data_IF_676756583805
#
_entry.id   IF_676756583805
#
_cell.length_a   1.000
_cell.length_b   1.000
_cell.length_c   1.000
_cell.angle_alpha   90.00
_cell.angle_beta   90.00
_cell.angle_gamma   90.00
#
_symmetry.space_group_name_H-M   'P 1'
#
loop_
_entity.id
_entity.type
_entity.pdbx_description
1 polymer ?
#
# COMPACT_ATOMS: atom_id res chain seq x y z
N UNK A 1 46.64 25.50 22.28
CA UNK A 1 45.93 24.27 22.03
C UNK A 1 44.63 24.72 22.46
N UNK A 2 43.28 24.71 21.49
CA UNK A 2 41.89 24.80 22.23
C UNK A 2 41.02 24.15 20.97
N UNK A 3 40.88 22.68 20.94
CA UNK A 3 40.46 22.34 19.50
C UNK A 3 39.13 23.14 19.32
N UNK A 4 39.05 23.53 18.46
CA UNK A 4 37.41 23.69 17.93
C UNK A 4 36.48 22.60 17.54
N UNK A 5 35.09 22.70 18.16
CA UNK A 5 33.67 21.51 18.02
C UNK A 5 33.53 22.02 16.45
N UNK A 6 33.52 21.04 15.17
CA UNK A 6 32.63 21.31 14.54
C UNK A 6 31.20 21.44 14.36
N UNK A 7 30.46 22.76 13.91
CA UNK A 7 29.06 22.88 13.59
C UNK A 7 28.10 21.89 13.60
N UNK A 8 26.92 21.08 14.32
CA UNK A 8 26.05 20.61 14.73
C UNK A 8 25.25 20.89 13.22
N UNK A 9 25.18 19.97 12.18
CA UNK A 9 23.87 19.88 11.51
C UNK A 9 22.62 19.51 12.00
N UNK A 10 22.00 20.32 12.17
CA UNK A 10 20.51 20.55 12.60
C UNK A 10 20.02 19.42 11.63
N UNK A 11 18.94 18.36 12.17
CA UNK A 11 18.11 17.82 11.31
C UNK A 11 16.88 18.77 10.40
N UNK A 12 16.76 18.32 9.03
CA UNK A 12 16.33 19.07 8.01
C UNK A 12 14.84 19.09 8.24
N UNK A 13 14.44 18.44 9.58
CA UNK A 13 12.56 18.45 10.12
C UNK A 13 12.16 19.26 10.93
N UNK A 14 13.09 20.58 11.14
CA UNK A 14 12.18 21.56 12.15
C UNK A 14 11.58 22.88 11.16
N UNK A 15 11.71 22.68 9.93
CA UNK A 15 10.98 23.93 9.15
C UNK A 15 9.53 23.49 8.53
N UNK A 16 8.47 23.91 9.35
CA UNK A 16 7.34 24.09 8.64
C UNK A 16 6.22 23.71 9.07
N UNK A 17 6.54 22.91 10.37
CA UNK A 17 4.93 22.23 11.09
C UNK A 17 4.27 23.40 11.90
N UNK A 18 3.46 24.33 11.54
CA UNK A 18 2.49 25.56 12.28
C UNK A 18 1.49 23.92 12.80
N UNK A 19 2.06 24.70 14.76
CA UNK A 19 0.98 23.21 15.61
C UNK A 19 -0.59 23.52 16.08
N UNK A 20 -0.81 24.48 14.65
CA UNK A 20 -2.60 25.17 14.74
C UNK A 20 -3.18 24.47 13.77
N UNK A 21 -2.65 23.67 12.81
CA UNK A 21 -3.62 23.00 11.94
C UNK A 21 -3.95 21.21 12.71
N UNK A 22 -4.95 20.95 12.32
CA UNK A 22 -5.86 19.85 12.33
C UNK A 22 -4.53 19.19 11.32
N UNK A 23 -4.54 17.49 12.21
CA UNK A 23 -4.03 16.74 11.15
C UNK A 23 -4.37 16.37 9.65
N UNK A 24 -5.61 16.57 9.60
CA UNK A 24 -6.04 16.08 8.38
C UNK A 24 -6.36 16.85 7.52
N UNK A 25 -5.82 18.16 7.63
CA UNK A 25 -5.60 19.10 6.54
C UNK A 25 -4.65 18.89 5.37
N UNK A 26 -5.10 18.18 4.54
CA UNK A 26 -4.19 17.76 3.29
C UNK A 26 -4.64 18.59 2.15
N UNK A 27 -3.58 19.21 1.48
CA UNK A 27 -4.21 19.76 -0.39
C UNK A 27 -4.85 18.89 -0.83
N UNK A 28 -5.57 19.50 -1.86
CA UNK A 28 -6.98 18.78 -2.81
C UNK A 28 -5.36 17.88 -3.71
N UNK A 29 -6.10 16.62 -4.04
CA UNK A 29 -5.57 15.68 -4.22
C UNK A 29 -4.30 15.69 -5.63
N UNK A 30 -4.82 16.81 -6.47
CA UNK A 30 -3.79 16.81 -8.18
C UNK A 30 -2.60 17.32 -7.23
N UNK A 31 -2.75 17.93 -6.36
CA UNK A 31 -1.17 19.04 -5.89
C UNK A 31 -0.40 18.14 -4.98
N UNK A 32 -0.98 16.84 -4.27
CA UNK A 32 -0.47 15.66 -3.72
C UNK A 32 0.43 15.35 -4.81
N UNK A 33 -0.55 14.43 -5.71
CA UNK A 33 -0.11 13.77 -7.20
C UNK A 33 1.36 14.59 -7.52
N UNK A 34 1.18 16.14 -7.69
CA UNK A 34 2.61 16.45 -8.11
C UNK A 34 3.70 16.78 -7.78
N UNK A 35 3.85 17.40 -6.29
CA UNK A 35 5.02 17.18 -5.11
C UNK A 35 5.41 15.76 -5.18
N UNK A 36 4.38 14.85 -5.01
CA UNK A 36 4.68 13.59 -5.18
C UNK A 36 5.59 13.11 -6.36
N UNK A 37 5.79 13.51 -7.36
CA UNK A 37 6.75 12.71 -8.97
C UNK A 37 8.46 13.36 -8.74
N UNK A 38 8.87 14.96 -7.72
CA UNK A 38 9.98 15.04 -7.87
C UNK A 38 10.48 14.35 -6.61
N UNK A 39 10.23 14.53 -5.26
CA UNK A 39 10.35 13.87 -3.93
C UNK A 39 10.39 12.35 -4.29
N UNK A 40 9.79 11.78 -5.38
CA UNK A 40 9.64 10.48 -5.51
C UNK A 40 11.03 10.16 -6.19
N UNK A 41 11.44 10.60 -7.23
CA UNK A 41 12.81 10.07 -7.88
C UNK A 41 13.73 10.20 -6.87
N UNK A 42 13.93 11.09 -5.76
CA UNK A 42 14.83 10.97 -5.05
C UNK A 42 14.40 10.26 -3.63
N UNK A 43 13.34 9.45 -3.74
CA UNK A 43 12.84 8.10 -2.76
C UNK A 43 13.20 6.93 -3.29
N UNK A 44 13.21 6.90 -4.61
CA UNK A 44 12.99 5.96 -5.37
C UNK A 44 14.82 5.43 -5.52
N UNK A 45 15.10 6.68 -5.53
CA UNK A 45 16.69 6.46 -5.69
C UNK A 45 17.16 5.82 -4.20
N UNK A 46 16.69 6.38 -3.66
CA UNK A 46 17.09 5.96 -1.74
C UNK A 46 16.75 4.42 -1.55
N UNK A 47 15.65 4.07 -2.22
CA UNK A 47 15.04 2.55 -2.24
C UNK A 47 15.78 1.67 -3.21
N UNK A 48 16.36 2.24 -4.18
CA UNK A 48 17.33 1.29 -5.02
C UNK A 48 18.44 1.29 -4.41
N UNK A 49 19.47 2.34 -3.47
CA UNK A 49 20.16 1.77 -2.65
C UNK A 49 19.81 1.04 -1.21
N UNK A 50 18.78 1.03 -0.88
CA UNK A 50 18.55 0.31 0.47
C UNK A 50 18.25 -1.25 -0.59
N UNK A 51 17.87 -1.32 -1.75
CA UNK A 51 17.62 -2.67 -2.19
C UNK A 51 18.81 -3.46 -2.04
N UNK A 52 19.80 -2.82 -2.28
CA UNK A 52 21.24 -3.48 -2.16
C UNK A 52 21.42 -4.29 -1.05
N UNK A 53 20.80 -3.83 0.24
CA UNK A 53 20.98 -4.22 1.48
C UNK A 53 20.01 -5.11 2.70
N UNK A 54 18.91 -4.58 1.88
CA UNK A 54 17.36 -5.11 2.92
C UNK A 54 16.81 -6.07 2.40
N UNK A 55 17.33 -6.19 0.56
CA UNK A 55 16.32 -7.77 0.28
C UNK A 55 15.25 -6.83 -0.16
N UNK A 56 15.00 -5.93 -0.48
CA UNK A 56 13.92 -5.26 -0.99
C UNK A 56 13.37 -5.60 -3.09
N UNK A 57 13.48 -6.82 -3.23
CA UNK A 57 13.39 -6.80 -4.83
C UNK A 57 13.04 -8.36 -5.34
N UNK A 58 12.22 -8.78 -4.41
CA UNK A 58 11.38 -9.78 -4.49
C UNK A 58 10.46 -9.64 -5.60
N UNK A 59 10.43 -9.34 -6.38
CA UNK A 59 9.88 -9.32 -7.74
C UNK A 59 10.41 -10.56 -8.68
N UNK A 60 9.39 -11.14 -8.65
CA UNK A 60 9.55 -12.53 -9.61
C UNK A 60 9.81 -12.14 -11.30
N UNK A 61 9.19 -10.95 -11.52
CA UNK A 61 8.81 -10.38 -12.49
C UNK A 61 9.36 -9.27 -12.75
N UNK A 62 10.29 -8.64 -13.75
CA UNK A 62 10.42 -6.80 -13.35
C UNK A 62 8.91 -5.89 -13.99
N UNK A 63 8.78 -5.36 -13.19
CA UNK A 63 7.24 -4.26 -13.19
C UNK A 63 7.40 -3.77 -14.53
N UNK A 64 8.69 -3.68 -15.02
CA UNK A 64 9.19 -2.83 -16.66
C UNK A 64 8.31 -3.82 -17.91
N UNK A 65 8.55 -5.28 -17.53
CA UNK A 65 8.31 -6.39 -18.54
C UNK A 65 6.63 -5.86 -18.55
N UNK A 66 5.88 -5.95 -17.31
CA UNK A 66 4.29 -6.17 -17.47
C UNK A 66 3.97 -4.52 -18.35
N UNK A 67 4.92 -3.29 -17.81
CA UNK A 67 4.46 -2.07 -18.20
C UNK A 67 4.67 -2.68 -20.40
N UNK A 68 5.32 -2.57 -20.68
CA UNK A 68 5.92 -3.13 -22.11
C UNK A 68 4.55 -3.40 -22.51
N UNK A 69 3.78 -4.73 -22.17
CA UNK A 69 3.34 -5.40 -22.48
C UNK A 69 1.66 -4.63 -22.40
N UNK A 70 1.03 -4.09 -21.53
CA UNK A 70 -0.55 -2.57 -21.24
C UNK A 70 0.12 -1.94 -23.22
N UNK A 71 -0.81 -1.51 -23.45
CA UNK A 71 -1.50 -0.72 -24.77
C UNK A 71 -1.81 0.47 -24.72
N UNK A 72 -2.07 0.68 -23.04
CA UNK A 72 -2.48 1.77 -22.50
C UNK A 72 -1.65 2.58 -21.74
N UNK A 73 -1.28 3.78 -22.33
CA UNK A 73 -0.55 4.59 -21.50
C UNK A 73 -1.10 5.09 -19.73
N UNK A 74 -2.81 5.20 -19.54
CA UNK A 74 -3.23 5.18 -18.35
C UNK A 74 -3.52 4.43 -17.65
N UNK A 75 -3.17 3.18 -18.26
CA UNK A 75 -3.36 1.40 -17.49
C UNK A 75 -1.56 1.17 -17.19
N UNK A 76 -0.70 1.69 -17.73
CA UNK A 76 0.89 1.72 -17.43
C UNK A 76 0.69 2.52 -15.96
N UNK A 77 0.28 3.80 -16.14
CA UNK A 77 0.08 4.76 -14.91
C UNK A 77 -0.22 4.20 -13.43
N UNK A 78 -1.19 3.42 -14.00
CA UNK A 78 -2.19 2.62 -12.61
C UNK A 78 -1.39 1.96 -12.21
N UNK A 79 -0.98 0.79 -12.69
CA UNK A 79 -0.03 -0.16 -12.74
C UNK A 79 1.48 0.49 -12.21
N UNK A 80 1.86 1.50 -12.79
CA UNK A 80 2.78 1.94 -11.73
C UNK A 80 3.10 2.30 -10.68
N UNK A 81 1.84 2.98 -10.60
CA UNK A 81 1.15 3.56 -9.02
C UNK A 81 1.15 2.72 -8.28
N UNK A 82 0.58 1.81 -8.64
CA UNK A 82 0.23 0.12 -7.69
C UNK A 82 1.99 -0.24 -7.76
N UNK A 83 2.76 -0.17 -7.84
CA UNK A 83 4.31 -0.72 -8.30
C UNK A 83 4.92 0.14 -6.52
N UNK A 84 4.25 1.49 -6.75
CA UNK A 84 5.18 2.45 -6.02
C UNK A 84 4.64 2.32 -4.67
N UNK A 85 3.01 2.04 -4.38
CA UNK A 85 2.52 1.63 -3.63
C UNK A 85 3.24 0.92 -2.62
N UNK A 86 3.31 -0.37 -3.08
CA UNK A 86 3.94 -1.71 -2.60
C UNK A 86 5.36 -1.20 -2.39
N UNK A 87 5.92 -0.89 -2.75
CA UNK A 87 7.34 -0.06 -2.40
C UNK A 87 7.50 0.88 -1.14
N UNK A 88 6.62 1.71 -1.38
CA UNK A 88 6.08 2.58 -0.17
C UNK A 88 5.69 1.68 1.29
N UNK A 89 5.30 0.61 1.10
CA UNK A 89 4.61 -0.34 2.30
C UNK A 89 6.54 -0.76 2.67
N UNK A 90 7.07 -1.54 1.33
CA UNK A 90 8.03 -2.12 2.29
C UNK A 90 8.85 -1.36 2.76
N UNK A 91 8.95 -0.15 2.45
CA UNK A 91 9.78 1.00 3.15
C UNK A 91 9.34 1.60 4.14
N UNK A 92 7.97 1.68 4.72
CA UNK A 92 7.25 1.70 5.73
C UNK A 92 7.34 0.95 6.55
N UNK A 93 7.29 -0.97 6.49
CA UNK A 93 7.66 -1.73 7.43
C UNK A 93 9.25 -2.13 7.75
N UNK A 94 10.21 -1.49 6.80
CA UNK A 94 11.63 -1.29 7.12
C UNK A 94 11.56 -0.26 8.25
N UNK A 95 10.99 0.85 8.25
CA UNK A 95 11.03 1.90 8.98
C UNK A 95 10.26 2.11 9.99
N UNK A 96 9.65 1.10 10.18
CA UNK A 96 8.23 0.84 11.82
C UNK A 96 9.36 -0.11 12.26
N UNK A 97 10.30 -1.26 11.35
CA UNK A 97 11.06 -2.20 12.26
C UNK A 97 12.21 -1.41 12.89
N UNK A 98 12.81 0.02 12.52
CA UNK A 98 13.77 1.03 12.96
C UNK A 98 13.63 1.61 13.45
N UNK A 99 12.23 1.94 13.64
CA UNK A 99 11.81 3.11 14.50
C UNK A 99 10.75 2.13 16.00
N UNK A 100 10.42 1.07 16.08
CA UNK A 100 10.40 -0.06 17.24
C UNK A 100 11.71 0.66 18.58
N UNK A 101 10.85 1.08 19.11
CA UNK A 101 11.71 2.06 20.80
C UNK A 101 11.53 0.35 20.91
N UNK A 102 13.49 0.76 21.59
CA UNK A 102 13.65 -0.34 22.54
C UNK A 102 13.55 -0.73 23.51
N UNK A 103 12.78 -1.81 24.09
CA UNK A 103 11.92 -1.89 25.28
C UNK A 103 12.00 -0.51 26.82
N UNK A 104 10.76 -0.26 26.51
CA UNK A 104 10.73 1.29 27.52
C UNK A 104 10.35 2.48 26.96
N UNK A 105 10.63 2.70 25.64
CA UNK A 105 10.79 4.37 24.65
C UNK A 105 9.50 4.65 24.97
N UNK A 106 8.33 5.60 25.25
CA UNK A 106 7.34 5.94 25.35
C UNK A 106 7.19 6.96 23.83
N UNK A 107 8.02 7.43 23.60
CA UNK A 107 8.29 8.55 22.03
C UNK A 107 8.90 7.65 21.35
N UNK A 108 8.74 8.27 20.01
CA UNK A 108 9.35 8.16 18.77
C UNK A 108 9.15 9.48 18.58
N UNK A 109 10.85 9.98 18.13
CA UNK A 109 10.77 11.83 17.30
C UNK A 109 9.92 12.60 18.03
N UNK A 110 9.89 12.55 19.68
CA UNK A 110 9.04 13.35 20.26
C UNK A 110 7.99 13.39 20.15
N UNK A 111 7.11 12.30 19.43
CA UNK A 111 5.78 11.90 19.46
C UNK A 111 5.45 10.54 20.51
N UNK A 112 4.11 10.55 20.93
CA UNK A 112 3.46 9.22 21.76
C UNK A 112 3.53 8.19 20.70
N UNK A 113 4.68 7.36 20.89
CA UNK A 113 4.35 6.01 20.54
C UNK A 113 3.33 5.49 19.86
N UNK A 114 2.16 5.50 20.24
CA UNK A 114 0.77 4.93 19.93
C UNK A 114 0.22 6.02 18.71
N UNK A 115 0.62 7.22 18.81
CA UNK A 115 0.37 8.08 17.63
C UNK A 115 0.82 7.75 16.38
N UNK A 116 2.16 7.77 16.58
CA UNK A 116 3.20 6.83 15.43
C UNK A 116 2.87 5.74 15.07
N UNK A 117 2.26 4.48 15.70
CA UNK A 117 1.50 3.68 15.56
C UNK A 117 0.31 3.61 14.44
N UNK A 118 -0.84 4.41 15.06
CA UNK A 118 -1.68 5.12 14.50
C UNK A 118 -1.65 5.36 13.09
N UNK A 119 -0.65 6.47 12.98
CA UNK A 119 -0.28 6.49 11.44
C UNK A 119 0.81 5.53 10.29
N UNK A 120 1.75 4.95 11.47
CA UNK A 120 1.42 3.86 10.67
C UNK A 120 0.48 2.68 9.63
N UNK A 121 -0.58 2.14 11.17
CA UNK A 121 -1.64 1.65 10.41
C UNK A 121 -2.78 2.24 9.48
N UNK A 122 -2.72 3.31 9.45
CA UNK A 122 -3.49 4.68 8.34
C UNK A 122 -3.00 4.11 7.22
N UNK A 123 -1.57 4.82 7.36
CA UNK A 123 -1.09 4.47 5.81
C UNK A 123 -0.85 2.76 5.12
N UNK A 124 -0.35 2.39 6.02
CA UNK A 124 -0.15 1.12 5.29
C UNK A 124 -1.48 0.63 5.13
N UNK A 125 -2.61 0.39 5.88
CA UNK A 125 -3.62 0.06 4.86
C UNK A 125 -4.58 0.57 4.03
N UNK A 126 -4.30 1.64 3.98
CA UNK A 126 -4.62 2.42 2.53
C UNK A 126 -4.27 2.28 1.76
N UNK A 127 -2.48 2.32 1.69
CA UNK A 127 -1.56 2.17 0.51
C UNK A 127 -1.54 0.50 -0.06
N UNK A 128 -2.26 -0.42 0.90
CA UNK A 128 -2.13 -1.83 0.47
C UNK A 128 -3.77 -1.74 0.06
N UNK A 129 -4.71 -1.16 0.10
CA UNK A 129 -5.90 -1.49 -0.69
C UNK A 129 -5.85 -0.20 -1.96
N UNK A 130 -5.30 1.12 -1.58
CA UNK A 130 -5.29 1.49 -2.88
C UNK A 130 -4.10 0.73 -4.15
N UNK A 131 -2.94 0.04 -3.65
CA UNK A 131 -2.10 -1.03 -4.52
C UNK A 131 -3.00 -1.76 -5.31
N UNK A 132 -4.30 -2.24 -4.94
CA UNK A 132 -4.56 -3.64 -5.14
C UNK A 132 -6.19 -2.94 -6.36
N UNK A 133 -6.45 -1.57 -5.80
CA UNK A 133 -7.77 -0.69 -6.46
C UNK A 133 -6.79 -0.59 -7.73
N UNK A 134 -5.73 0.58 -7.81
CA UNK A 134 -4.93 0.26 -9.08
C UNK A 134 -4.84 -0.66 -9.88
N UNK A 135 -4.70 -1.67 -9.14
CA UNK A 135 -4.19 -3.09 -10.48
C UNK A 135 -5.87 -3.29 -11.16
N UNK A 136 -6.91 -3.27 -10.44
CA UNK A 136 -8.22 -3.28 -10.95
C UNK A 136 -8.56 -2.22 -11.66
N UNK A 137 -8.20 -0.71 -11.81
CA UNK A 137 -8.34 0.38 -12.72
C UNK A 137 -7.61 0.17 -14.22
N UNK A 138 -6.18 -0.24 -13.96
CA UNK A 138 -5.68 -0.95 -15.01
C UNK A 138 -6.75 -1.60 -15.71
N UNK A 139 -6.46 -2.87 -15.25
CA UNK A 139 -8.04 -3.64 -15.96
C UNK A 139 -9.27 -2.61 -16.42
N UNK A 140 -9.50 -1.75 -16.31
CA UNK A 140 -10.92 -0.79 -16.17
C UNK A 140 -10.40 -0.34 -17.32
N UNK A 141 -9.17 0.35 -17.57
CA UNK A 141 -8.90 1.14 -18.51
C UNK A 141 -8.62 0.34 -19.68
N UNK A 142 -7.98 -0.77 -19.87
CA UNK A 142 -7.59 -1.78 -21.12
C UNK A 142 -8.89 -1.80 -21.63
N UNK A 143 -10.36 -2.39 -20.54
CA UNK A 143 -10.93 -3.31 -21.18
C UNK A 143 -12.88 -2.41 -21.08
N UNK A 144 -13.14 -1.70 -20.04
CA UNK A 144 -14.41 -1.45 -19.83
C UNK A 144 -14.42 0.42 -20.32
N UNK A 145 -13.44 0.52 -21.38
CA UNK A 145 -13.80 2.07 -22.55
C UNK A 145 -14.13 3.09 -21.09
N UNK A 146 -13.85 2.57 -19.87
CA UNK A 146 -14.47 3.68 -18.86
C UNK A 146 -13.95 5.32 -18.77
N UNK A 147 -14.42 5.85 -20.39
CA UNK A 147 -13.95 7.23 -20.55
C UNK A 147 -13.90 8.05 -19.22
N UNK A 148 -13.03 9.03 -18.74
CA UNK A 148 -13.05 10.36 -18.21
C UNK A 148 -14.00 10.47 -16.91
N UNK A 149 -15.03 9.61 -16.60
CA UNK A 149 -15.62 9.70 -15.25
C UNK A 149 -15.13 10.06 -14.09
N UNK A 150 -13.52 9.73 -14.14
CA UNK A 150 -12.78 10.09 -12.99
C UNK A 150 -13.05 9.32 -11.98
N UNK A 151 -13.84 7.72 -12.15
CA UNK A 151 -13.74 7.43 -11.00
C UNK A 151 -13.30 5.47 -10.86
N UNK A 152 -11.86 5.51 -10.65
CA UNK A 152 -11.49 4.49 -11.05
C UNK A 152 -11.92 3.23 -10.52
N UNK A 153 -11.83 2.46 -11.04
CA UNK A 153 -12.70 0.85 -10.19
C UNK A 153 -11.98 0.19 -8.91
N UNK A 154 -12.45 0.21 -8.65
CA UNK A 154 -11.82 -0.92 -7.43
C UNK A 154 -12.16 -2.29 -7.44
N UNK A 155 -11.61 -3.40 -6.98
CA UNK A 155 -11.44 -4.84 -7.06
C UNK A 155 -12.84 -5.49 -6.95
N UNK A 156 -13.97 -4.89 -6.30
CA UNK A 156 -15.10 -4.92 -6.41
C UNK A 156 -15.67 -5.12 -7.09
N UNK A 157 -15.77 -3.49 -8.05
CA UNK A 157 -16.62 -2.97 -8.55
C UNK A 157 -15.92 -3.25 -10.19
N UNK A 158 -14.56 -3.75 -10.65
CA UNK A 158 -13.96 -4.29 -11.71
C UNK A 158 -14.58 -5.51 -11.99
N UNK A 159 -15.06 -6.60 -10.83
CA UNK A 159 -15.48 -8.24 -10.74
C UNK A 159 -16.90 -7.60 -11.21
N UNK A 160 -17.80 -6.92 -11.29
CA UNK A 160 -19.05 -6.84 -11.82
C UNK A 160 -18.85 -6.51 -13.46
N UNK A 161 -17.61 -5.92 -14.19
CA UNK A 161 -18.02 -5.07 -15.63
C UNK A 161 -17.52 -6.77 -16.33
N UNK A 162 -19.11 -6.76 -17.30
CA UNK A 162 -19.25 -7.78 -17.89
C UNK A 162 -17.89 -7.80 -19.20
N UNK A 163 -17.12 -6.96 -19.59
CA UNK A 163 -15.99 -6.59 -20.39
C UNK A 163 -14.84 -7.42 -19.33
N UNK A 164 -14.67 -7.47 -18.01
CA UNK A 164 -13.91 -8.22 -17.39
C UNK A 164 -14.13 -9.65 -17.04
N UNK A 165 -15.19 -10.08 -16.85
CA UNK A 165 -15.78 -11.57 -17.01
C UNK A 165 -15.58 -11.91 -18.78
N UNK A 166 -15.02 -11.66 -19.36
CA UNK A 166 -14.51 -12.36 -20.91
C UNK A 166 -13.07 -12.62 -20.95
N UNK A 167 -12.68 -12.37 -19.38
CA UNK A 167 -10.77 -11.97 -19.38
C UNK A 167 -10.21 -13.17 -18.39
N UNK A 168 -10.12 -14.66 -18.72
CA UNK A 168 -9.85 -15.28 -17.63
C UNK A 168 -8.70 -14.96 -16.59
N UNK A 169 -7.40 -14.50 -17.11
CA UNK A 169 -6.66 -13.96 -16.16
C UNK A 169 -7.22 -12.91 -15.01
N UNK A 170 -7.61 -12.14 -15.68
CA UNK A 170 -8.49 -10.73 -14.67
C UNK A 170 -9.30 -11.65 -13.98
N UNK A 171 -10.18 -12.40 -13.83
CA UNK A 171 -10.90 -13.06 -12.68
C UNK A 171 -10.25 -14.00 -11.95
N UNK A 172 -9.94 -14.78 -12.22
CA UNK A 172 -8.96 -15.68 -11.42
C UNK A 172 -7.83 -14.41 -10.58
N UNK A 173 -7.42 -13.78 -11.67
CA UNK A 173 -7.14 -12.64 -10.17
C UNK A 173 -7.45 -12.07 -9.55
N UNK A 174 -8.84 -11.47 -9.92
CA UNK A 174 -9.84 -10.86 -8.97
C UNK A 174 -10.58 -11.95 -7.29
N UNK A 175 -10.64 -12.84 -8.13
CA UNK A 175 -10.53 -14.18 -7.15
C UNK A 175 -9.88 -14.91 -6.11
N UNK A 176 -8.92 -14.74 -6.83
CA UNK A 176 -7.68 -14.78 -5.51
C UNK A 176 -7.54 -13.55 -4.58
N UNK A 177 -7.82 -12.40 -4.84
CA UNK A 177 -7.85 -11.11 -4.20
C UNK A 177 -9.12 -11.73 -3.46
N UNK A 178 -10.54 -11.96 -3.36
CA UNK A 178 -11.39 -11.55 -2.73
C UNK A 178 -11.41 -12.73 -1.83
N UNK A 179 -10.88 -13.93 -2.13
CA UNK A 179 -10.94 -15.15 -1.29
C UNK A 179 -9.94 -14.73 -0.63
N UNK A 180 -9.15 -13.82 -0.60
CA UNK A 180 -7.61 -13.71 0.68
C UNK A 180 -8.20 -13.18 1.26
N UNK A 181 -8.82 -14.08 2.89
CA UNK A 181 -8.74 -13.51 4.18
C UNK A 181 -8.42 -12.30 4.87
N UNK A 182 -7.19 -12.21 4.25
CA UNK A 182 -6.08 -11.00 4.91
C UNK A 182 -6.40 -9.72 4.12
N UNK A 183 -6.75 -9.55 2.89
CA UNK A 183 -7.21 -8.55 2.24
C UNK A 183 -8.73 -8.20 2.65
N UNK A 184 -9.93 -8.67 2.84
CA UNK A 184 -10.73 -8.69 3.43
C UNK A 184 -10.77 -8.12 5.15
N UNK A 185 -9.98 -8.55 5.53
CA UNK A 185 -9.44 -8.15 7.44
C UNK A 185 -8.87 -6.47 7.17
N UNK A 186 -7.65 -6.24 6.08
CA UNK A 186 -7.13 -5.39 5.85
C UNK A 186 -8.18 -4.11 5.15
N UNK A 187 -9.31 -4.52 4.20
CA UNK A 187 -10.56 -3.47 4.00
C UNK A 187 -11.49 -3.05 4.99
N UNK A 188 -11.72 -3.93 5.88
CA UNK A 188 -12.75 -3.78 6.62
C UNK A 188 -11.76 -2.42 7.82
N UNK A 189 -10.37 -3.15 8.10
CA UNK A 189 -9.79 -2.00 9.08
C UNK A 189 -9.41 -0.83 8.22
N UNK A 190 -9.30 -0.82 7.29
CA UNK A 190 -9.16 0.54 6.62
C UNK A 190 -10.21 1.24 6.50
N UNK A 191 -11.14 0.57 5.90
CA UNK A 191 -12.98 1.34 6.39
C UNK A 191 -12.92 2.17 8.10
N UNK A 192 -12.40 0.92 8.97
CA UNK A 192 -13.00 1.60 10.23
C UNK A 192 -11.73 2.85 10.60
N UNK A 193 -10.46 2.69 9.91
CA UNK A 193 -9.30 3.74 10.64
C UNK A 193 -9.66 4.84 9.41
N UNK A 194 -10.64 5.02 8.87
CA UNK A 194 -10.87 6.31 8.08
C UNK A 194 -12.19 7.23 7.91
N UNK A 195 -13.19 6.22 8.46
CA UNK A 195 -14.54 6.68 8.50
C UNK A 195 -15.42 6.46 10.13
N UNK A 196 -14.28 6.31 10.92
CA UNK A 196 -15.09 6.06 12.45
C UNK A 196 -14.30 6.79 12.89
N UNK A 197 -14.73 7.78 13.99
CA UNK A 197 -14.28 9.03 14.81
C UNK A 197 -13.47 8.27 16.35
N UNK A 198 -15.02 6.86 16.64
CA UNK A 198 -14.54 6.38 17.85
C UNK A 198 -13.50 5.03 17.44
N UNK A 199 -12.01 5.86 16.85
CA UNK A 199 -11.28 4.61 16.63
C UNK A 199 -11.17 3.68 18.39
N UNK A 200 -10.63 4.52 18.94
CA UNK A 200 -10.11 4.03 20.71
C UNK A 200 -10.94 2.91 21.52
N UNK A 201 -11.81 2.31 21.06
CA UNK A 201 -12.75 1.67 21.67
C UNK A 201 -12.73 -0.04 20.85
N UNK A 202 -12.17 0.13 19.50
CA UNK A 202 -12.37 -1.11 18.63
C UNK A 202 -10.71 -1.52 18.50
N UNK A 203 -10.01 -0.45 18.71
CA UNK A 203 -8.72 -0.76 17.93
C UNK A 203 -7.81 -1.50 18.78
N UNK A 204 -8.52 -2.23 19.49
CA UNK A 204 -7.84 -2.99 20.82
C UNK A 204 -7.21 -2.10 22.45
N UNK A 205 -6.70 -3.08 23.08
CA UNK A 205 -5.80 -2.21 24.09
C UNK A 205 -4.66 -1.37 23.64
N UNK A 206 -4.52 -0.29 23.98
CA UNK A 206 -3.20 0.51 24.15
C UNK A 206 -2.18 -0.58 25.09
N UNK A 207 -1.66 -1.34 25.54
CA UNK A 207 -0.58 -1.84 26.08
C UNK A 207 0.93 -1.67 25.87
N UNK A 208 1.38 -0.79 27.35
CA UNK A 208 2.81 -0.71 27.26
C UNK A 208 3.07 0.36 26.05
N UNK A 209 2.53 1.22 26.14
CA UNK A 209 2.02 2.83 24.98
C UNK A 209 1.88 2.11 23.55
N UNK A 210 1.56 0.96 23.29
CA UNK A 210 1.59 0.36 21.97
C UNK A 210 0.42 0.15 21.66
N UNK A 211 -0.29 -0.44 20.40
CA UNK A 211 -1.58 -0.19 19.92
C UNK A 211 -1.48 -2.08 19.55
N UNK A 212 -2.49 -2.52 19.91
CA UNK A 212 -2.81 -3.93 19.45
C UNK A 212 -4.30 -4.14 19.23
N UNK A 213 -4.21 -4.51 17.93
CA UNK A 213 -4.98 -4.71 17.00
C UNK A 213 -5.77 -5.93 16.83
N UNK A 214 -7.12 -5.85 17.43
CA UNK A 214 -7.66 -7.33 17.85
C UNK A 214 -7.87 -7.95 16.06
N UNK A 215 -7.94 -9.04 15.82
CA UNK A 215 -8.19 -9.27 14.66
C UNK A 215 -9.38 -10.75 15.31
N UNK A 216 -10.44 -10.20 14.48
CA UNK A 216 -11.87 -11.12 14.33
C UNK A 216 -11.48 -12.29 13.84
N UNK A 217 -11.90 -13.17 13.96
CA UNK A 217 -11.80 -14.47 13.66
C UNK A 217 -10.54 -15.24 13.12
N UNK A 218 -9.62 -14.79 13.88
CA UNK A 218 -8.75 -16.04 13.68
C UNK A 218 -8.76 -16.54 14.88
N UNK A 219 -8.92 -17.75 15.31
CA UNK A 219 -9.11 -18.21 17.10
C UNK A 219 -7.62 -18.23 16.91
N UNK A 220 -6.45 -17.98 17.96
CA UNK A 220 -5.63 -18.52 18.31
C UNK A 220 -5.51 -20.15 18.96
N UNK A 221 -3.90 -20.94 18.20
CA UNK A 221 -4.31 -22.32 17.78
C UNK A 221 -4.30 -22.47 19.57
N UNK A 222 -5.12 -23.91 19.31
CA UNK A 222 -5.88 -24.34 20.45
C UNK A 222 -4.96 -24.46 21.76
N UNK A 223 -6.38 -23.77 22.66
CA UNK A 223 -5.65 -24.03 24.19
C UNK A 223 -6.57 -22.63 25.12
N UNK A 224 -6.94 -21.32 24.72
CA UNK A 224 -7.54 -20.41 25.12
C UNK A 224 -8.68 -19.85 24.11
N UNK A 225 -9.72 -19.14 24.84
CA UNK A 225 -10.99 -18.27 24.28
C UNK A 225 -10.30 -17.23 24.13
N UNK A 226 -8.83 -17.04 23.85
CA UNK A 226 -8.32 -15.41 23.68
C UNK A 226 -8.69 -15.12 22.40
N UNK A 227 -9.02 -13.44 22.39
CA UNK A 227 -9.13 -12.72 20.95
C UNK A 227 -7.37 -12.70 20.86
N UNK A 228 -7.31 -13.25 19.43
CA UNK A 228 -5.38 -13.28 18.61
C UNK A 228 -6.16 -11.66 18.72
N UNK A 229 -4.47 -10.88 19.11
CA UNK A 229 -3.58 -9.59 19.10
C UNK A 229 -2.59 -9.62 18.14
N UNK A 230 -2.76 -8.46 17.68
CA UNK A 230 -0.94 -8.07 17.00
C UNK A 230 -1.14 -6.94 17.05
N UNK A 231 0.27 -6.48 17.19
CA UNK A 231 1.44 -5.32 17.10
C UNK A 231 0.77 -4.46 15.90
N UNK A 232 0.59 -2.80 16.12
CA UNK A 232 0.47 -2.23 14.60
C UNK A 232 1.92 -2.27 13.97
N UNK A 233 2.95 -2.79 14.24
CA UNK A 233 4.20 -3.56 13.20
C UNK A 233 3.50 -4.71 12.56
N UNK A 234 3.23 -5.60 13.04
CA UNK A 234 1.98 -6.77 12.29
C UNK A 234 1.33 -6.73 11.44
N UNK A 235 0.46 -5.44 11.24
CA UNK A 235 -0.07 -5.08 10.41
C UNK A 235 0.19 -4.57 9.27
N UNK A 236 1.20 -3.50 9.44
CA UNK A 236 1.97 -3.00 8.83
C UNK A 236 2.48 -4.22 7.60
N UNK A 237 3.17 -5.10 8.59
CA UNK A 237 4.17 -6.10 7.51
C UNK A 237 3.07 -7.17 6.84
N UNK A 238 1.76 -7.46 7.39
CA UNK A 238 0.68 -7.79 6.73
C UNK A 238 -0.15 -6.79 5.49
N UNK A 239 -0.06 -5.91 5.86
CA UNK A 239 -0.45 -4.64 5.03
C UNK A 239 0.75 -5.05 3.57
N UNK A 240 1.51 -4.91 3.79
CA UNK A 240 3.03 -5.12 2.72
C UNK A 240 2.95 -6.55 1.81
N UNK A 241 2.59 -7.38 2.69
CA UNK A 241 2.77 -9.17 2.11
C UNK A 241 1.14 -9.02 1.27
N UNK A 242 0.27 -8.84 1.65
CA UNK A 242 -0.89 -8.94 0.94
C UNK A 242 -0.69 -8.11 -0.32
N UNK A 243 -0.08 -6.52 -0.47
CA UNK A 243 -0.07 -5.83 -1.55
C UNK A 243 0.82 -6.31 -2.65
N UNK A 244 2.08 -6.92 -1.61
CA UNK A 244 3.10 -7.55 -2.79
C UNK A 244 2.72 -8.92 -3.41
N UNK A 245 2.00 -9.81 -2.81
CA UNK A 245 1.49 -11.04 -3.21
C UNK A 245 0.57 -10.52 -4.56
N UNK A 246 -0.16 -9.95 -4.58
CA UNK A 246 -1.42 -10.05 -5.55
C UNK A 246 -1.19 -8.60 -6.46
N UNK A 247 -0.06 -7.88 -6.45
CA UNK A 247 0.67 -6.89 -7.34
C UNK A 247 1.16 -7.34 -7.72
N UNK A 248 2.24 -8.53 -7.67
CA UNK A 248 3.13 -9.53 -8.21
C UNK A 248 2.73 -10.43 -8.94
N UNK A 249 1.28 -11.10 -8.62
CA UNK A 249 0.61 -12.22 -9.28
C UNK A 249 -0.12 -11.15 -10.61
N UNK A 250 -0.32 -10.10 -10.71
CA UNK A 250 -1.18 -8.79 -11.63
C UNK A 250 0.13 -8.64 -12.72
N UNK A 251 1.52 -7.90 -12.00
CA UNK A 251 2.60 -8.43 -13.09
C UNK A 251 2.72 -9.10 -14.26
N UNK A 252 2.81 -10.17 -12.81
CA UNK A 252 2.96 -11.72 -13.70
C UNK A 252 2.08 -11.83 -14.93
N UNK A 253 1.02 -11.65 -14.55
CA UNK A 253 -0.33 -11.93 -15.19
C UNK A 253 -0.22 -11.03 -16.97
N UNK A 254 -0.45 -9.76 -16.61
CA UNK A 254 -0.02 -9.03 -17.70
C UNK A 254 1.46 -8.71 -18.06
N UNK A 255 2.23 -9.44 -18.03
CA UNK A 255 3.67 -9.97 -18.32
C UNK A 255 3.66 -11.10 -19.28
N UNK A 256 2.98 -11.85 -18.47
CA UNK A 256 2.32 -13.06 -19.85
C UNK A 256 0.94 -12.77 -20.79
N UNK A 257 0.41 -11.64 -20.58
CA UNK A 257 -0.94 -10.83 -21.51
C UNK A 257 -1.78 -11.72 -21.45
N UNK A 258 -1.73 -12.33 -20.28
CA UNK A 258 -3.03 -12.85 -19.84
C UNK A 258 -4.33 -12.34 -19.20
N UNK A 259 -4.15 -11.42 -19.23
CA UNK A 259 -5.28 -9.77 -19.19
C UNK A 259 -5.66 -9.57 -20.13
N UNK A 260 -4.94 -9.82 -21.42
CA UNK A 260 -5.61 -9.43 -23.00
C UNK A 260 -6.55 -10.29 -23.43
N UNK A 261 -7.34 -9.89 -24.11
CA UNK A 261 -8.53 -10.75 -24.77
C UNK A 261 -7.72 -11.61 -26.08
N UNK A 262 -8.15 -12.60 -25.73
CA UNK A 262 -7.87 -13.98 -26.45
C UNK A 262 -7.98 -13.65 -28.17
N UNK A 263 -9.03 -12.68 -27.93
CA UNK A 263 -9.57 -12.42 -29.78
C UNK A 263 -9.33 -11.50 -30.69
N UNK A 264 -8.21 -10.78 -30.04
CA UNK A 264 -7.72 -9.32 -30.79
C UNK A 264 -7.03 -9.54 -32.14
N UNK A 265 -6.91 -10.98 -32.29
CA UNK A 265 -6.60 -11.03 -34.03
C UNK A 265 -7.06 -10.03 -35.16
N UNK A 266 -6.14 -9.41 -35.66
CA UNK A 266 -7.23 -8.12 -36.51
C UNK A 266 -8.04 -8.97 -37.85
N UNK A 267 -9.62 -8.62 -37.71
CA UNK A 267 -9.78 -9.02 -38.73
C UNK A 267 -9.49 -9.56 -39.73
N UNK A 268 -9.34 -10.90 -40.54
CA UNK A 268 -8.26 -10.95 -41.28
C UNK A 268 -8.47 -10.15 -42.75
N UNK A 269 -7.44 -9.19 -43.42
CA UNK A 269 -8.33 -8.53 -44.39
C UNK A 269 -8.20 -9.10 -45.47
N UNK A 270 -9.63 -8.78 -45.72
CA UNK A 270 -10.19 -9.60 -46.99
C UNK A 270 -10.52 -8.11 -47.70
#
# INVERSE_FOLDING_TARGET
MTEGDPAGSEPWWHEGFSHDRPFWDFPPSSVALRLTSNAFGSVWNRVERMKHGTGLSDWSVDPRTAYGALSSYEAVDSLRSAVHSVMGLQYLAALDRHLQPGRGRRKVLGYPAWAVDMAHLHWATISAITALDLCAATLGRLHCRTGDSGRDLTVRTTRRRPEIQRIPGAIRWLDAVDADGRYRYLLKLRNRLTHQTELFTEVGAIHDDRIHVVLPGIRPGMGGGGVATTSAGGIVVLARDVALTHVTAFVEAAARSELTPASSLPPDGG
#
